data_IF_899648199549
#
_entry.id   IF_899648199549
#
_cell.length_a   1.000
_cell.length_b   1.000
_cell.length_c   1.000
_cell.angle_alpha   90.00
_cell.angle_beta   90.00
_cell.angle_gamma   90.00
#
_symmetry.space_group_name_H-M   'P 1'
#
loop_
_entity.id
_entity.type
_entity.pdbx_description
1 polymer ?
#
# COMPACT_ATOMS: atom_id res chain seq x y z
N UNK A 1 -1.11 0.63 7.86
CA UNK A 1 -2.01 0.53 8.88
C UNK A 1 -1.52 0.46 10.05
N UNK A 2 -2.28 0.79 11.35
CA UNK A 2 -1.78 0.47 12.56
C UNK A 2 -1.01 1.34 13.61
N UNK A 3 -1.27 2.44 12.98
CA UNK A 3 -0.45 3.93 14.03
C UNK A 3 -1.54 4.05 15.09
N UNK A 4 -1.33 5.01 16.29
CA UNK A 4 -1.87 4.95 17.30
C UNK A 4 -1.76 6.57 17.27
N UNK A 5 -3.36 6.76 16.64
CA UNK A 5 -3.27 8.59 16.67
C UNK A 5 -3.97 9.10 18.21
N UNK A 6 -3.86 9.85 18.42
CA UNK A 6 -4.65 11.12 19.74
C UNK A 6 -6.13 11.53 18.57
N UNK A 7 -7.69 12.07 19.15
CA UNK A 7 -8.36 12.82 18.83
C UNK A 7 -8.87 13.97 19.36
N UNK A 8 -9.35 14.78 18.70
CA UNK A 8 -10.54 15.62 19.48
C UNK A 8 -12.01 15.33 18.95
N UNK A 9 -12.90 15.40 19.98
CA UNK A 9 -14.62 15.81 19.99
C UNK A 9 -15.03 16.58 19.54
N UNK A 10 -16.02 16.28 18.41
CA UNK A 10 -16.86 17.69 18.32
C UNK A 10 -17.85 17.61 17.55
N UNK A 11 -19.06 17.86 18.26
CA UNK A 11 -20.64 17.18 17.87
C UNK A 11 -20.75 15.68 17.78
N UNK A 12 -20.33 15.02 18.82
CA UNK A 12 -20.60 13.72 19.31
C UNK A 12 -19.44 12.66 17.65
N UNK A 13 -18.44 13.96 16.96
CA UNK A 13 -17.67 13.17 16.00
C UNK A 13 -16.47 13.37 16.36
N UNK A 14 -15.66 12.28 15.92
CA UNK A 14 -14.33 11.86 16.24
C UNK A 14 -13.37 12.59 15.10
N UNK A 15 -12.14 13.34 15.23
CA UNK A 15 -11.38 13.78 14.69
C UNK A 15 -9.89 13.39 14.66
N UNK A 16 -9.41 12.67 13.41
CA UNK A 16 -7.62 12.86 13.93
C UNK A 16 -7.52 14.25 14.72
N UNK A 17 -6.57 14.11 15.44
CA UNK A 17 -5.43 15.11 16.17
C UNK A 17 -3.91 15.17 15.34
N UNK A 18 -3.00 14.10 16.34
CA UNK A 18 -2.26 13.71 15.79
C UNK A 18 -1.56 12.51 15.67
N UNK A 19 -1.28 11.57 15.20
CA UNK A 19 -0.11 10.86 15.41
C UNK A 19 0.61 10.51 16.58
N UNK A 20 0.11 9.22 17.41
CA UNK A 20 1.33 9.15 19.13
C UNK A 20 1.95 7.95 18.53
N UNK A 21 1.96 7.40 17.99
CA UNK A 21 2.56 6.24 17.53
C UNK A 21 2.62 5.84 16.10
N UNK A 22 3.54 5.86 15.22
CA UNK A 22 3.85 5.03 14.13
C UNK A 22 3.54 3.52 13.67
N UNK A 23 2.91 3.03 13.58
CA UNK A 23 3.10 1.55 12.98
C UNK A 23 3.82 1.39 11.94
N UNK A 24 5.32 0.18 12.17
CA UNK A 24 6.41 0.22 11.51
C UNK A 24 6.00 -0.47 10.30
N UNK A 25 4.59 -0.67 9.37
CA UNK A 25 4.33 -0.81 8.41
C UNK A 25 4.09 -0.05 7.23
N UNK A 26 4.66 0.16 6.24
CA UNK A 26 4.97 0.96 4.97
C UNK A 26 3.33 0.85 3.96
N UNK A 27 2.95 1.49 3.98
CA UNK A 27 1.67 1.27 2.64
C UNK A 27 1.83 2.16 1.11
N UNK A 28 1.35 1.19 0.44
CA UNK A 28 1.60 1.36 -1.03
C UNK A 28 -0.08 1.72 -1.26
N UNK A 29 -0.23 1.66 -2.32
CA UNK A 29 -1.80 2.60 -2.74
C UNK A 29 -1.58 2.21 -4.30
N UNK A 30 -3.21 1.37 -4.69
CA UNK A 30 -2.75 0.61 -5.75
C UNK A 30 -4.65 1.43 -6.12
N UNK A 31 -4.22 1.59 -7.82
CA UNK A 31 -5.22 1.63 -8.71
C UNK A 31 -5.36 1.27 -10.00
N UNK A 32 -6.76 0.08 -10.09
CA UNK A 32 -7.01 -1.31 -11.43
C UNK A 32 -7.13 -0.16 -12.24
N UNK A 33 -6.32 -0.01 -13.63
CA UNK A 33 -6.87 0.65 -14.86
C UNK A 33 -7.79 -0.25 -15.77
N UNK A 34 -7.73 -1.37 -15.73
CA UNK A 34 -7.69 -2.52 -16.93
C UNK A 34 -8.92 -3.81 -16.15
N UNK A 35 -9.89 -3.55 -16.54
CA UNK A 35 -10.84 -4.48 -16.07
C UNK A 35 -11.12 -5.90 -16.59
N UNK A 36 -9.86 -6.19 -17.49
CA UNK A 36 -10.09 -7.68 -18.01
C UNK A 36 -9.06 -8.42 -16.97
N UNK A 37 -8.27 -8.29 -16.42
CA UNK A 37 -7.89 -9.00 -15.21
C UNK A 37 -9.00 -9.12 -14.19
N UNK A 38 -8.50 -10.66 -14.01
CA UNK A 38 -9.11 -10.76 -12.77
C UNK A 38 -8.48 -10.54 -11.15
N UNK A 39 -9.20 -9.59 -10.61
CA UNK A 39 -8.90 -8.47 -9.48
C UNK A 39 -9.05 -9.66 -8.34
N UNK A 40 -9.45 -10.91 -8.31
CA UNK A 40 -9.12 -12.03 -7.32
C UNK A 40 -7.81 -12.60 -7.49
N UNK A 41 -7.18 -12.60 -9.03
CA UNK A 41 -5.59 -12.94 -8.88
C UNK A 41 -4.63 -12.07 -8.63
N UNK A 42 -4.76 -10.97 -9.00
CA UNK A 42 -4.28 -9.73 -8.13
C UNK A 42 -4.09 -9.93 -6.98
N UNK A 43 -5.69 -9.86 -5.83
CA UNK A 43 -5.44 -10.00 -4.35
C UNK A 43 -4.95 -11.45 -3.90
N UNK A 44 -4.79 -12.33 -4.73
CA UNK A 44 -3.89 -13.66 -4.13
C UNK A 44 -2.43 -13.34 -4.28
N UNK A 45 -2.01 -12.31 -5.34
CA UNK A 45 -0.73 -12.11 -5.50
C UNK A 45 -0.24 -11.35 -4.69
N UNK A 46 -1.16 -10.35 -4.39
CA UNK A 46 -1.10 -9.24 -3.23
C UNK A 46 -0.63 -9.97 -1.68
N UNK A 47 -1.54 -10.69 -1.55
CA UNK A 47 -1.63 -11.87 -0.05
C UNK A 47 -0.56 -12.74 0.29
N UNK A 48 -0.27 -13.35 -1.18
CA UNK A 48 1.26 -13.85 -0.93
C UNK A 48 2.51 -13.02 -0.84
N UNK A 49 2.52 -12.23 -1.17
CA UNK A 49 3.47 -11.31 -0.81
C UNK A 49 3.39 -10.72 0.62
N UNK A 50 2.58 -11.40 1.23
CA UNK A 50 2.73 -10.74 2.87
C UNK A 50 2.05 -9.89 3.05
N UNK A 51 1.47 -8.95 1.86
CA UNK A 51 0.54 -7.56 2.27
C UNK A 51 -0.79 -8.12 2.94
N UNK A 52 -0.89 -7.44 4.10
CA UNK A 52 -1.97 -7.03 4.74
C UNK A 52 -3.16 -6.05 3.70
N UNK A 53 -4.21 -6.45 2.94
CA UNK A 53 -5.01 -5.04 2.28
C UNK A 53 -6.70 -4.73 2.50
N UNK A 54 -6.09 -3.62 2.66
CA UNK A 54 -8.02 -2.97 2.71
C UNK A 54 -8.52 -2.55 1.45
N UNK A 55 -9.44 -2.85 1.21
CA UNK A 55 -10.46 -3.01 0.06
C UNK A 55 -11.06 -1.33 0.03
N UNK A 56 -10.81 -0.48 -0.13
CA UNK A 56 -11.60 0.77 0.00
C UNK A 56 -12.58 0.79 -1.74
N UNK A 57 -11.94 0.47 -2.63
CA UNK A 57 -13.52 0.09 -3.62
C UNK A 57 -13.18 -1.64 -4.10
N UNK A 58 -13.65 -1.22 -5.65
CA UNK A 58 -13.53 -2.07 -6.91
C UNK A 58 -12.28 -2.10 -7.09
N UNK A 59 -12.22 -0.94 -7.59
CA UNK A 59 -10.38 0.06 -8.20
C UNK A 59 -9.67 0.67 -7.71
N UNK A 60 -9.88 0.98 -6.09
CA UNK A 60 -8.50 1.41 -5.60
C UNK A 60 -8.36 0.50 -3.88
N UNK A 61 -7.63 0.02 -3.81
CA UNK A 61 -6.67 -0.92 -2.60
C UNK A 61 -5.22 0.12 -1.99
N UNK A 62 -5.46 -0.39 -0.55
CA UNK A 62 -4.14 -0.08 0.17
C UNK A 62 -3.82 -1.00 0.72
N UNK A 63 -2.25 -1.23 0.28
CA UNK A 63 -1.64 -2.71 1.08
C UNK A 63 -0.75 -2.11 1.96
N UNK A 64 -0.58 -2.70 3.01
CA UNK A 64 0.08 -2.46 4.60
C UNK A 64 1.35 -3.40 4.11
N UNK A 65 2.45 -3.21 4.46
CA UNK A 65 3.60 -4.32 4.09
C UNK A 65 4.37 -3.77 5.47
N UNK A 66 4.63 -4.70 6.21
CA UNK A 66 5.57 -5.11 7.65
C UNK A 66 6.99 -4.78 7.18
N UNK A 67 7.49 -5.74 6.32
CA UNK A 67 8.93 -5.71 6.35
C UNK A 67 9.29 -5.75 4.99
N UNK A 68 10.70 -4.81 4.76
CA UNK A 68 11.15 -4.03 3.70
C UNK A 68 11.70 -6.35 2.40
N UNK A 69 11.50 -6.82 2.69
CA UNK A 69 11.53 -8.11 1.85
C UNK A 69 10.43 -8.22 1.34
N UNK A 70 8.88 -8.48 1.85
CA UNK A 70 8.01 -8.29 1.31
C UNK A 70 7.40 -6.94 0.44
N UNK A 71 8.14 -5.78 0.56
CA UNK A 71 8.02 -4.67 0.11
C UNK A 71 8.60 -4.85 -0.86
N UNK A 72 10.00 -5.02 -1.20
CA UNK A 72 10.71 -5.57 -2.51
C UNK A 72 9.87 -6.61 -3.30
N UNK A 73 9.50 -7.63 -2.57
CA UNK A 73 8.66 -8.58 -3.47
C UNK A 73 7.73 -7.74 -3.69
N UNK A 74 6.39 -7.57 -3.12
CA UNK A 74 5.45 -6.24 -3.91
C UNK A 74 5.51 -5.40 -5.07
N UNK A 75 6.83 -4.87 -4.77
CA UNK A 75 6.76 -3.30 -5.74
C UNK A 75 7.57 -4.02 -6.93
N UNK A 76 8.11 -4.96 -7.23
CA UNK A 76 8.76 -5.60 -8.02
C UNK A 76 7.14 -6.04 -9.06
N UNK A 77 6.53 -6.66 -8.34
CA UNK A 77 5.00 -7.65 -8.78
C UNK A 77 4.44 -6.39 -9.32
N UNK A 78 4.23 -5.27 -8.92
CA UNK A 78 3.33 -3.95 -8.97
C UNK A 78 3.83 -3.45 -10.51
N UNK A 79 5.67 -3.04 -9.91
CA UNK A 79 6.05 -2.86 -11.56
C UNK A 79 5.76 -3.12 -12.64
N UNK A 80 5.89 -4.80 -12.82
CA UNK A 80 5.40 -5.58 -13.60
C UNK A 80 4.19 -5.43 -14.51
N UNK A 81 2.82 -5.20 -13.18
CA UNK A 81 1.80 -4.95 -13.76
C UNK A 81 1.59 -3.66 -13.98
N UNK A 82 2.07 -2.46 -13.66
CA UNK A 82 2.24 -0.94 -14.30
C UNK A 82 2.78 -0.89 -15.65
N UNK A 83 3.79 -2.10 -15.75
CA UNK A 83 4.47 -1.91 -17.57
C UNK A 83 3.61 -2.19 -18.51
N UNK A 84 2.61 -3.36 -17.92
CA UNK A 84 1.23 -3.59 -18.69
C UNK A 84 0.27 -3.51 -18.59
N UNK A 85 0.11 -1.94 -17.86
CA UNK A 85 -1.23 -1.39 -17.86
C UNK A 85 -2.15 -1.56 -17.43
N UNK A 86 -2.20 -2.27 -16.17
CA UNK A 86 -2.93 -3.29 -15.52
C UNK A 86 -3.57 -2.16 -14.67
N UNK A 87 -2.40 -1.47 -13.78
CA UNK A 87 -3.08 -0.96 -12.71
C UNK A 87 -1.61 0.22 -12.30
N UNK A 88 -1.81 1.29 -11.86
CA UNK A 88 -0.83 1.93 -11.25
C UNK A 88 -1.03 2.12 -9.67
N UNK A 89 0.69 2.25 -9.28
CA UNK A 89 0.20 2.73 -7.73
C UNK A 89 1.53 3.28 -7.06
N UNK A 90 1.04 4.26 -6.34
CA UNK A 90 2.11 5.02 -5.50
C UNK A 90 2.37 4.55 -4.21
N UNK A 91 3.68 4.65 -3.90
CA UNK A 91 3.90 4.58 -2.09
C UNK A 91 3.39 5.87 -1.46
N UNK A 92 3.15 5.16 -0.50
CA UNK A 92 2.14 5.66 0.41
C UNK A 92 3.67 6.64 1.42
N UNK A 93 3.21 6.01 2.60
CA UNK A 93 4.01 5.89 3.83
C UNK A 93 5.14 4.58 3.38
N UNK A 94 6.69 5.14 4.28
CA UNK A 94 7.55 4.17 4.27
C UNK A 94 8.12 4.34 5.35
N UNK A 95 8.16 2.78 6.05
CA UNK A 95 8.60 2.99 7.27
C UNK A 95 10.02 1.94 7.41
N UNK A 96 10.93 1.89 6.21
CA UNK A 96 12.34 1.41 5.86
C UNK A 96 12.75 2.69 4.56
N UNK A 97 14.23 3.16 4.95
CA UNK A 97 15.16 3.89 3.86
C UNK A 97 14.99 2.49 2.64
N UNK A 98 14.29 2.84 1.76
CA UNK A 98 14.52 2.53 0.47
C UNK A 98 16.34 3.30 -0.07
N UNK A 99 17.08 2.08 -0.23
CA UNK A 99 18.07 2.76 -0.98
C UNK A 99 17.53 2.79 -2.31
N UNK A 100 17.55 3.72 -3.21
CA UNK A 100 17.47 4.35 -4.45
C UNK A 100 18.83 3.16 -5.04
N UNK A 101 18.43 2.00 -5.89
CA UNK A 101 19.73 1.86 -6.47
C UNK A 101 19.49 2.90 -7.83
N UNK A 102 19.62 4.01 -8.07
CA UNK A 102 19.98 4.63 -9.49
C UNK A 102 20.56 3.62 -10.26
N UNK A 103 19.91 3.53 -11.41
CA UNK A 103 20.30 2.80 -12.72
C UNK A 103 21.70 3.29 -13.15
N UNK A 104 22.89 3.10 -13.05
CA UNK A 104 24.10 3.73 -13.41
C UNK A 104 23.77 3.61 -15.23
N UNK A 105 24.17 4.85 -15.44
CA UNK A 105 23.68 5.31 -16.76
C UNK A 105 25.46 5.66 -17.16
#
# INVERSE_FOLDING_TARGET
MGDIVSYTIKDGVYYFYSIVKHSDNSTIRVVYLNKTVDIDVIYRIMEKCGCEIEKMSTTFWALSVKTLSDFEKITFKLEELESQHFLDFELGKLSFEVEKSLPNT
#
